data_IF_603911554791
#
_entry.id   IF_603911554791
#
_cell.length_a   1.000
_cell.length_b   1.000
_cell.length_c   1.000
_cell.angle_alpha   90.00
_cell.angle_beta   90.00
_cell.angle_gamma   90.00
#
_symmetry.space_group_name_H-M   'P 1'
#
loop_
_entity.id
_entity.type
_entity.pdbx_description
1 polymer ?
#
# COMPACT_ATOMS: atom_id res chain seq x y z
N UNK A 1 -15.09 -0.96 -35.81
CA UNK A 1 -15.74 0.52 -36.43
C UNK A 1 -16.48 1.18 -35.40
N UNK A 2 -16.27 1.69 -34.71
CA UNK A 2 -17.51 2.59 -34.01
C UNK A 2 -18.33 3.48 -34.44
N UNK A 3 -19.69 3.59 -34.38
CA UNK A 3 -20.60 4.67 -34.85
C UNK A 3 -20.44 5.69 -34.15
N UNK A 4 -21.01 6.82 -35.09
CA UNK A 4 -21.30 7.71 -34.48
C UNK A 4 -22.14 8.27 -33.17
N UNK A 5 -23.46 7.56 -33.08
CA UNK A 5 -23.79 7.18 -32.09
C UNK A 5 -23.48 6.82 -30.68
N UNK A 6 -22.44 6.26 -30.61
CA UNK A 6 -22.03 5.36 -29.34
C UNK A 6 -20.98 6.49 -28.74
N UNK A 7 -20.23 6.94 -29.68
CA UNK A 7 -19.53 8.39 -28.86
C UNK A 7 -20.31 9.56 -28.07
N UNK A 8 -21.08 10.39 -29.01
CA UNK A 8 -22.17 10.94 -28.36
C UNK A 8 -22.87 10.82 -27.60
N UNK A 9 -23.39 9.61 -26.99
CA UNK A 9 -24.04 8.76 -25.57
C UNK A 9 -23.59 8.75 -25.03
N UNK A 10 -21.99 8.32 -25.15
CA UNK A 10 -20.89 8.13 -24.24
C UNK A 10 -20.53 9.53 -23.54
N UNK A 11 -19.99 10.58 -24.30
CA UNK A 11 -19.82 11.58 -24.05
C UNK A 11 -21.40 12.76 -23.01
N UNK A 12 -22.20 12.34 -23.28
CA UNK A 12 -23.42 13.02 -22.93
C UNK A 12 -23.50 12.53 -21.22
N UNK A 13 -23.57 10.74 -21.48
CA UNK A 13 -23.42 10.53 -20.35
C UNK A 13 -22.07 10.79 -19.23
N UNK A 14 -21.04 10.82 -19.78
CA UNK A 14 -20.04 11.74 -18.91
C UNK A 14 -20.13 12.83 -18.48
N UNK A 15 -20.37 13.61 -18.78
CA UNK A 15 -21.31 14.95 -18.72
C UNK A 15 -22.08 14.80 -17.83
N UNK A 16 -23.35 14.75 -17.80
CA UNK A 16 -24.52 14.16 -16.66
C UNK A 16 -23.90 13.61 -15.22
N UNK A 17 -22.99 13.25 -15.56
CA UNK A 17 -22.40 12.20 -14.16
C UNK A 17 -21.21 13.66 -13.52
N UNK A 18 -20.28 13.75 -14.29
CA UNK A 18 -19.22 14.89 -13.72
C UNK A 18 -20.21 16.21 -13.47
N UNK A 19 -21.46 16.57 -13.95
CA UNK A 19 -22.37 17.23 -13.09
C UNK A 19 -23.01 17.01 -11.93
N UNK A 20 -22.89 15.99 -11.78
CA UNK A 20 -23.83 15.23 -10.57
C UNK A 20 -22.49 15.21 -9.29
N UNK A 21 -21.20 15.20 -9.85
CA UNK A 21 -20.23 15.17 -8.87
C UNK A 21 -19.87 13.99 -8.97
N UNK A 22 -19.44 13.11 -9.95
CA UNK A 22 -19.08 11.81 -10.17
C UNK A 22 -17.69 11.86 -10.76
N UNK A 23 -16.93 11.16 -10.58
CA UNK A 23 -15.56 11.30 -11.80
C UNK A 23 -15.25 9.72 -11.91
N UNK A 24 -15.01 9.54 -13.22
CA UNK A 24 -15.39 8.06 -14.08
C UNK A 24 -14.59 7.89 -15.18
N UNK A 25 -13.13 7.68 -14.85
CA UNK A 25 -12.26 8.05 -16.00
C UNK A 25 -12.26 7.31 -17.39
N UNK A 26 -13.48 6.13 -17.58
CA UNK A 26 -13.11 5.04 -18.15
C UNK A 26 -14.76 4.69 -18.35
N UNK A 27 -15.85 5.45 -19.26
CA UNK A 27 -17.06 4.44 -19.92
C UNK A 27 -16.55 3.84 -21.25
N UNK A 28 -16.48 2.92 -21.74
CA UNK A 28 -16.62 2.33 -23.08
C UNK A 28 -18.21 2.34 -23.66
N UNK A 29 -18.35 3.20 -25.13
CA UNK A 29 -19.13 2.49 -25.79
C UNK A 29 -20.15 1.60 -25.68
N UNK A 30 -19.72 1.00 -25.56
CA UNK A 30 -20.37 -0.49 -25.77
C UNK A 30 -20.66 -0.66 -23.99
N UNK A 31 -20.16 -0.23 -22.85
CA UNK A 31 -21.00 -0.08 -21.37
C UNK A 31 -22.28 0.68 -21.77
N UNK A 32 -22.29 1.53 -22.64
CA UNK A 32 -23.44 3.00 -22.64
C UNK A 32 -24.19 2.73 -23.44
N UNK A 33 -23.88 1.36 -24.12
CA UNK A 33 -25.13 1.35 -25.16
C UNK A 33 -26.02 -0.14 -24.85
N UNK A 34 -26.13 -0.52 -23.80
CA UNK A 34 -26.41 -1.12 -22.86
C UNK A 34 -27.77 -0.49 -22.05
N UNK A 35 -29.17 -1.14 -22.52
CA UNK A 35 -30.20 -0.27 -22.09
C UNK A 35 -30.18 -0.34 -20.06
N UNK A 36 -29.96 -2.00 -19.98
CA UNK A 36 -29.74 -2.15 -18.46
C UNK A 36 -28.74 -1.34 -18.03
N UNK A 37 -27.73 -0.85 -18.29
CA UNK A 37 -26.51 -0.41 -17.63
C UNK A 37 -26.67 1.33 -17.78
N UNK A 38 -27.85 1.50 -18.79
CA UNK A 38 -27.93 3.14 -18.79
C UNK A 38 -28.77 2.99 -17.30
N UNK A 39 -29.99 2.84 -17.67
CA UNK A 39 -30.76 3.19 -16.06
C UNK A 39 -29.83 3.04 -14.40
N UNK A 40 -28.69 1.98 -14.67
CA UNK A 40 -28.14 2.27 -13.67
C UNK A 40 -27.20 3.29 -13.57
N UNK A 41 -26.77 4.22 -14.42
CA UNK A 41 -25.98 5.43 -14.39
C UNK A 41 -26.77 6.61 -14.38
N UNK A 42 -28.14 6.48 -14.60
CA UNK A 42 -28.96 7.40 -14.00
C UNK A 42 -29.11 7.38 -12.71
N UNK A 43 -29.59 5.97 -11.97
CA UNK A 43 -30.13 5.82 -10.72
C UNK A 43 -28.80 6.19 -9.88
N UNK A 44 -27.74 6.06 -9.77
CA UNK A 44 -26.30 6.75 -9.47
C UNK A 44 -26.29 8.24 -9.79
N UNK A 45 -26.14 8.66 -10.79
CA UNK A 45 -26.55 10.38 -10.54
C UNK A 45 -27.54 10.77 -9.73
N UNK A 46 -29.08 10.47 -9.54
CA UNK A 46 -29.38 10.57 -8.46
C UNK A 46 -29.18 10.54 -7.50
N UNK A 47 -28.87 9.30 -6.93
CA UNK A 47 -27.90 9.68 -5.67
C UNK A 47 -27.11 10.50 -5.07
N UNK A 48 -25.88 10.42 -6.16
CA UNK A 48 -24.80 11.24 -6.23
C UNK A 48 -25.42 12.91 -6.02
N UNK A 49 -26.46 13.47 -6.63
CA UNK A 49 -26.86 14.77 -6.59
C UNK A 49 -27.67 15.29 -5.17
N UNK A 50 -28.00 13.69 -3.89
CA UNK A 50 -28.71 13.71 -3.00
C UNK A 50 -27.38 13.58 -1.99
N UNK A 51 -26.29 13.71 -2.25
CA UNK A 51 -25.23 13.96 -1.40
C UNK A 51 -24.95 11.95 -0.75
N UNK A 52 -25.18 11.20 -1.51
CA UNK A 52 -25.53 9.86 -0.93
C UNK A 52 -24.56 9.01 -1.38
N UNK A 53 -23.77 9.83 -2.49
CA UNK A 53 -22.81 8.69 -3.39
C UNK A 53 -21.72 9.48 -3.83
N UNK A 54 -20.43 9.60 -3.90
CA UNK A 54 -19.13 10.24 -4.29
C UNK A 54 -18.57 9.39 -5.40
N UNK A 55 -18.43 8.04 -5.55
CA UNK A 55 -17.45 7.08 -6.12
C UNK A 55 -18.42 5.86 -5.95
N UNK A 56 -18.49 5.62 -7.78
CA UNK A 56 -18.84 4.43 -8.55
C UNK A 56 -17.61 4.04 -9.26
N UNK A 57 -16.63 2.88 -8.65
CA UNK A 57 -15.68 2.64 -9.94
C UNK A 57 -16.64 1.26 -11.01
N UNK A 58 -16.79 1.38 -11.88
CA UNK A 58 -17.69 0.27 -13.35
C UNK A 58 -16.22 0.37 -13.74
N UNK A 59 -15.99 -0.78 -13.93
CA UNK A 59 -14.99 -1.43 -14.60
C UNK A 59 -15.80 -2.57 -15.60
N UNK A 60 -15.33 -2.22 -16.93
CA UNK A 60 -16.09 -2.61 -18.25
C UNK A 60 -15.19 -3.70 -18.78
N UNK A 61 -15.04 -5.01 -18.54
CA UNK A 61 -15.23 -6.19 -19.69
C UNK A 61 -13.85 -6.62 -19.63
N UNK A 62 -13.87 -8.19 -19.66
CA UNK A 62 -14.68 -9.36 -19.62
C UNK A 62 -13.88 -10.13 -18.20
N UNK A 63 -14.98 -9.82 -17.09
CA UNK A 63 -14.44 -10.05 -15.47
C UNK A 63 -15.46 -11.70 -15.39
N UNK A 64 -14.31 -12.84 -15.21
CA UNK A 64 -14.65 -14.23 -14.87
C UNK A 64 -14.72 -13.86 -13.48
N UNK A 65 -16.44 -13.88 -13.00
CA UNK A 65 -17.07 -14.11 -11.51
C UNK A 65 -16.60 -15.61 -10.84
N UNK A 66 -16.47 -16.33 -11.92
CA UNK A 66 -16.18 -17.61 -10.85
C UNK A 66 -14.70 -17.44 -9.75
N UNK A 67 -13.68 -16.84 -10.39
CA UNK A 67 -12.52 -16.51 -9.57
C UNK A 67 -12.49 -14.72 -8.71
N UNK A 68 -13.53 -14.28 -8.92
CA UNK A 68 -14.09 -13.29 -7.23
C UNK A 68 -14.41 -13.77 -5.96
N UNK A 69 -13.81 -13.92 -5.06
CA UNK A 69 -13.84 -14.46 -3.52
C UNK A 69 -14.61 -13.01 -3.02
N UNK A 70 -16.16 -12.84 -3.14
CA UNK A 70 -16.98 -11.93 -2.46
C UNK A 70 -17.71 -12.79 -1.61
N UNK A 71 -16.82 -14.08 -0.96
CA UNK A 71 -16.99 -14.82 0.66
C UNK A 71 -17.28 -13.91 1.82
N UNK A 72 -18.11 -13.19 1.90
CA UNK A 72 -18.02 -11.96 2.86
C UNK A 72 -19.12 -11.14 2.54
N UNK A 73 -19.54 -10.70 1.45
CA UNK A 73 -20.48 -9.56 1.19
C UNK A 73 -21.86 -10.65 1.12
N UNK A 74 -23.22 -9.67 1.67
CA UNK A 74 -23.97 -10.25 1.58
C UNK A 74 -25.20 -9.43 0.32
N UNK A 75 -25.76 -10.08 -0.17
CA UNK A 75 -26.54 -8.77 -0.76
C UNK A 75 -27.62 -8.40 -0.33
N UNK A 76 -27.70 -7.37 -0.40
CA UNK A 76 -28.53 -6.32 0.34
C UNK A 76 -30.04 -5.64 -1.13
N UNK A 77 -31.42 -6.20 -1.19
CA UNK A 77 -32.32 -5.71 -1.86
C UNK A 77 -32.34 -6.84 -3.00
N UNK A 78 -33.56 -7.00 -3.77
CA UNK A 78 -34.08 -7.61 -4.51
C UNK A 78 -33.86 -6.72 -5.69
N UNK A 79 -33.20 -6.06 -6.17
CA UNK A 79 -33.52 -4.76 -7.31
C UNK A 79 -32.25 -4.51 -7.38
N UNK A 80 -31.29 -4.55 -7.93
CA UNK A 80 -29.90 -5.17 -8.65
C UNK A 80 -29.15 -3.66 -8.87
N UNK A 81 -29.27 -3.30 -7.89
CA UNK A 81 -28.12 -1.78 -7.62
C UNK A 81 -27.73 -1.88 -6.10
N UNK A 82 -25.77 -2.49 -6.29
CA UNK A 82 -25.33 -2.22 -5.17
C UNK A 82 -24.62 -1.38 -5.10
N UNK A 83 -24.67 -0.33 -4.25
CA UNK A 83 -23.81 0.45 -4.25
C UNK A 83 -22.80 0.57 -2.67
N UNK A 84 -21.70 0.60 -2.65
CA UNK A 84 -20.74 0.82 -1.49
C UNK A 84 -20.86 2.59 -1.02
N UNK A 85 -21.66 2.74 0.61
CA UNK A 85 -21.57 3.82 1.44
C UNK A 85 -20.65 3.59 2.82
N UNK A 86 -19.61 4.25 2.81
CA UNK A 86 -19.38 4.20 4.73
C UNK A 86 -20.79 4.81 5.55
N UNK A 87 -21.08 4.34 6.47
CA UNK A 87 -21.84 5.23 7.37
C UNK A 87 -21.42 6.24 8.58
N UNK A 88 -21.23 7.56 8.38
CA UNK A 88 -21.01 8.14 9.51
C UNK A 88 -22.37 8.57 10.43
N UNK A 89 -22.26 7.93 11.69
CA UNK A 89 -23.68 7.66 12.41
C UNK A 89 -24.19 8.98 12.96
N UNK A 90 -25.46 7.86 14.46
CA UNK A 90 -25.76 8.89 15.24
C UNK A 90 -26.56 7.56 16.70
N UNK A 91 -25.78 7.19 17.94
CA UNK A 91 -26.85 7.25 18.47
C UNK A 91 -27.62 5.95 18.97
N UNK A 92 -27.23 5.11 20.07
CA UNK A 92 -28.44 4.60 20.92
C UNK A 92 -27.50 3.29 21.44
N UNK A 93 -27.77 3.56 23.06
CA UNK A 93 -27.05 2.32 23.89
C UNK A 93 -27.39 0.73 23.88
N UNK A 94 -26.49 0.16 24.53
CA UNK A 94 -26.62 -0.65 25.65
C UNK A 94 -25.44 -1.38 25.43
N UNK A 95 -24.95 -1.75 27.77
CA UNK A 95 -23.79 -2.00 27.54
C UNK A 95 -23.45 -3.66 27.69
N UNK A 96 -22.65 -4.34 26.56
CA UNK A 96 -21.77 -5.36 26.94
C UNK A 96 -20.32 -5.23 27.02
N UNK A 97 -19.98 -5.35 28.08
CA UNK A 97 -18.37 -5.64 28.58
C UNK A 97 -17.83 -6.61 27.81
N UNK A 98 -16.10 -6.14 27.54
CA UNK A 98 -15.81 -7.01 27.40
C UNK A 98 -14.71 -7.36 25.88
N UNK A 99 -14.16 -7.12 25.08
CA UNK A 99 -12.94 -7.03 24.39
C UNK A 99 -12.84 -5.65 24.43
N UNK A 100 -10.90 -5.82 24.75
CA UNK A 100 -10.04 -4.43 24.32
C UNK A 100 -9.81 -4.39 22.79
N UNK A 101 -10.62 -3.32 22.54
CA UNK A 101 -9.79 -3.09 20.85
C UNK A 101 -8.80 -2.43 21.35
N UNK A 102 -7.74 -3.46 20.60
CA UNK A 102 -6.26 -2.52 20.53
C UNK A 102 -6.73 -1.08 19.54
N UNK A 103 -6.96 -0.17 20.59
CA UNK A 103 -6.71 1.47 19.71
C UNK A 103 -5.63 1.40 18.83
N UNK A 104 -6.07 1.98 17.46
CA UNK A 104 -5.14 2.20 16.38
C UNK A 104 -4.22 3.09 16.75
N UNK A 105 -3.32 2.97 17.31
CA UNK A 105 -2.03 4.31 17.79
C UNK A 105 -1.42 4.87 16.34
N UNK A 106 -1.72 5.79 16.76
CA UNK A 106 -0.65 6.48 15.25
C UNK A 106 0.56 6.14 15.08
N UNK A 107 1.21 5.69 13.88
CA UNK A 107 3.05 4.98 13.87
C UNK A 107 3.13 6.74 14.30
N UNK A 108 4.52 6.03 15.28
CA UNK A 108 5.72 7.16 15.93
C UNK A 108 6.60 6.97 15.88
N UNK A 109 6.89 5.59 16.30
CA UNK A 109 8.42 5.55 16.17
C UNK A 109 8.90 4.28 15.19
N UNK A 110 9.92 4.73 13.95
CA UNK A 110 10.28 4.59 13.01
C UNK A 110 11.98 3.65 13.30
N UNK A 111 12.74 3.00 13.15
CA UNK A 111 14.00 2.29 13.11
C UNK A 111 14.14 2.33 11.51
N UNK A 112 15.25 3.45 11.35
CA UNK A 112 15.44 3.06 9.71
C UNK A 112 16.42 2.83 9.85
N UNK A 113 17.14 1.45 9.37
CA UNK A 113 17.89 0.35 9.49
C UNK A 113 18.52 0.40 8.11
N UNK A 114 20.09 0.42 7.84
CA UNK A 114 20.51 0.79 6.40
C UNK A 114 21.62 -0.30 6.58
N UNK A 115 21.95 -0.91 5.17
CA UNK A 115 22.98 -2.26 5.33
C UNK A 115 23.80 -1.36 3.95
N UNK A 116 25.14 -1.29 4.72
CA UNK A 116 26.27 -0.65 3.84
C UNK A 116 27.55 -1.67 4.17
N UNK A 117 27.49 -3.04 4.07
CA UNK A 117 28.76 -3.95 4.10
C UNK A 117 29.72 -3.35 2.40
N UNK A 118 31.29 -3.57 3.39
CA UNK A 118 32.07 -3.48 2.23
C UNK A 118 32.25 -4.50 0.95
N UNK A 119 32.26 -3.94 -0.58
CA UNK A 119 32.52 -5.43 -0.94
C UNK A 119 31.48 -5.53 -2.28
N UNK A 120 30.46 -4.20 -1.90
CA UNK A 120 29.24 -4.79 -2.59
C UNK A 120 28.95 -3.73 -3.02
N UNK A 121 27.70 -3.29 -4.37
CA UNK A 121 27.67 -2.42 -5.06
C UNK A 121 27.10 -1.01 -4.36
N UNK A 122 27.61 0.46 -3.99
CA UNK A 122 27.45 0.91 -3.39
C UNK A 122 25.39 1.77 -3.42
N UNK A 123 24.92 1.14 -2.64
CA UNK A 123 23.30 1.52 -2.48
C UNK A 123 23.21 3.15 -2.36
N UNK A 124 22.48 3.99 -2.85
CA UNK A 124 21.77 5.48 -2.63
C UNK A 124 21.48 5.64 -1.00
N UNK A 125 21.71 4.74 0.12
CA UNK A 125 21.08 4.97 1.23
C UNK A 125 21.15 6.39 2.42
N UNK A 126 21.98 7.27 1.70
CA UNK A 126 22.54 8.39 2.10
C UNK A 126 21.37 9.62 1.48
N UNK A 127 20.99 9.03 0.37
CA UNK A 127 19.66 10.12 -0.24
C UNK A 127 18.51 9.82 -0.01
N UNK A 128 18.27 8.50 0.48
CA UNK A 128 17.30 7.72 1.15
C UNK A 128 16.97 8.47 2.46
N UNK A 129 18.03 8.42 3.28
CA UNK A 129 17.91 9.20 4.58
C UNK A 129 17.49 10.42 4.51
N UNK A 130 18.57 11.58 3.52
CA UNK A 130 17.94 13.19 3.18
C UNK A 130 16.84 12.90 2.95
N UNK A 131 16.45 12.54 1.71
CA UNK A 131 14.62 12.30 1.33
C UNK A 131 13.81 12.54 2.57
N UNK A 132 13.75 11.54 3.51
CA UNK A 132 13.11 10.66 4.33
C UNK A 132 13.16 11.89 5.57
N UNK A 133 14.18 12.41 5.82
CA UNK A 133 14.32 13.35 6.81
C UNK A 133 13.80 14.73 6.76
N UNK A 134 13.96 15.17 5.10
CA UNK A 134 12.97 16.40 4.72
C UNK A 134 11.48 16.18 4.36
N UNK A 135 11.45 14.70 3.95
CA UNK A 135 9.89 14.54 3.75
C UNK A 135 9.02 14.09 5.56
N UNK A 136 9.64 14.22 6.10
CA UNK A 136 9.23 14.12 7.86
C UNK A 136 9.12 15.04 8.70
N UNK A 137 9.92 16.17 8.13
CA UNK A 137 10.20 17.30 8.83
C UNK A 137 9.07 18.29 9.12
N UNK A 138 9.21 18.51 10.85
CA UNK A 138 7.74 19.26 11.11
C UNK A 138 6.79 17.85 11.76
N UNK A 139 6.58 16.59 11.25
CA UNK A 139 5.94 15.65 11.82
C UNK A 139 6.29 15.29 13.19
N UNK A 140 5.08 14.18 13.53
CA UNK A 140 5.19 13.58 14.77
C UNK A 140 5.74 12.06 14.59
N UNK A 141 6.28 11.92 13.35
CA UNK A 141 7.20 10.53 13.35
C UNK A 141 8.93 10.74 14.13
N UNK A 142 9.01 9.96 15.13
CA UNK A 142 10.70 9.98 15.65
C UNK A 142 11.33 8.59 14.98
N UNK A 143 11.84 9.45 14.01
CA UNK A 143 13.05 8.32 13.09
C UNK A 143 14.40 8.19 13.64
N UNK A 144 14.72 7.45 13.95
CA UNK A 144 16.17 6.69 14.19
C UNK A 144 16.63 6.08 12.90
N UNK A 145 17.34 6.57 12.56
CA UNK A 145 18.60 6.32 11.30
C UNK A 145 19.61 5.86 11.61
N UNK A 146 19.91 4.68 10.95
CA UNK A 146 21.42 3.29 11.94
C UNK A 146 21.94 3.06 10.49
N UNK A 147 22.81 3.88 10.17
CA UNK A 147 23.41 3.53 9.10
C UNK A 147 24.46 2.62 9.29
N UNK A 148 24.74 1.23 8.54
CA UNK A 148 25.74 0.28 8.50
C UNK A 148 25.42 -0.77 10.15
N UNK A 149 24.12 -1.21 10.33
CA UNK A 149 23.86 -1.46 11.56
C UNK A 149 24.25 -2.83 11.52
N UNK A 150 24.10 -3.37 12.31
CA UNK A 150 24.62 -5.07 12.29
C UNK A 150 23.50 -5.64 12.90
N UNK A 151 23.65 -7.30 12.99
CA UNK A 151 22.30 -8.34 13.51
C UNK A 151 22.21 -7.61 14.76
N UNK A 152 23.21 -7.66 15.46
CA UNK A 152 23.35 -7.80 17.44
C UNK A 152 22.82 -6.44 17.07
N UNK A 153 23.29 -5.20 16.83
CA UNK A 153 22.83 -4.02 17.26
C UNK A 153 20.67 -3.92 16.96
N UNK A 154 21.05 -4.48 15.51
CA UNK A 154 19.25 -4.24 15.32
C UNK A 154 18.55 -5.39 16.48
N UNK A 155 19.10 -6.38 16.69
CA UNK A 155 18.11 -7.17 17.77
C UNK A 155 18.24 -6.44 18.86
N UNK A 156 19.41 -5.77 19.71
CA UNK A 156 18.93 -5.07 20.75
C UNK A 156 18.02 -3.81 20.80
N UNK A 157 18.56 -3.10 19.62
CA UNK A 157 16.73 -1.82 19.29
C UNK A 157 15.63 -2.89 19.35
N UNK A 158 15.44 -4.13 18.68
CA UNK A 158 14.37 -4.70 18.40
C UNK A 158 13.74 -5.25 19.95
N UNK A 159 14.35 -5.00 21.17
CA UNK A 159 14.21 -5.40 22.65
C UNK A 159 14.12 -4.25 23.19
N UNK A 160 15.22 -2.71 22.65
CA UNK A 160 14.89 -1.97 23.59
C UNK A 160 13.72 -1.12 24.22
N UNK A 161 12.93 -1.03 22.89
CA UNK A 161 11.31 -0.34 22.89
C UNK A 161 10.71 -0.90 22.00
N UNK A 162 9.49 -0.53 22.31
CA UNK A 162 8.27 -0.65 20.86
C UNK A 162 8.17 0.17 19.81
N UNK A 163 9.26 -0.44 18.49
CA UNK A 163 8.83 0.22 17.37
C UNK A 163 7.52 -0.18 16.48
N UNK A 164 7.07 0.87 15.97
CA UNK A 164 5.48 1.05 15.00
C UNK A 164 6.57 -0.04 13.43
N UNK A 165 7.51 1.19 13.33
CA UNK A 165 8.16 0.91 11.53
C UNK A 165 9.85 -0.15 11.68
N UNK A 166 9.81 -1.19 10.91
CA UNK A 166 11.23 -1.30 10.54
C UNK A 166 11.26 -1.16 9.25
N UNK A 167 11.92 0.02 9.00
CA UNK A 167 12.64 0.02 7.53
C UNK A 167 13.91 -0.73 7.58
N UNK A 168 14.49 -1.78 6.59
CA UNK A 168 15.68 -2.41 6.51
C UNK A 168 16.34 -1.77 4.97
N UNK A 169 16.97 -1.27 4.80
CA UNK A 169 17.38 -1.18 3.03
C UNK A 169 18.63 -1.69 3.38
N UNK A 170 18.75 -2.29 2.11
CA UNK A 170 20.15 -3.43 1.71
C UNK A 170 20.31 -4.09 0.82
N UNK A 171 21.23 -5.05 0.46
CA UNK A 171 21.24 -6.08 -0.32
C UNK A 171 20.44 -7.10 -0.38
N UNK A 172 20.31 -7.93 -1.24
CA UNK A 172 19.43 -9.51 -0.91
C UNK A 172 20.24 -10.22 -1.77
N UNK A 173 20.67 -10.86 -1.87
CA UNK A 173 21.65 -12.48 -2.69
C UNK A 173 20.92 -13.92 -2.14
N UNK A 174 20.39 -14.73 -2.76
CA UNK A 174 20.40 -15.86 -2.56
C UNK A 174 19.15 -16.39 -1.13
N UNK A 175 18.28 -15.48 -1.03
CA UNK A 175 17.61 -15.59 -0.08
C UNK A 175 17.95 -15.00 1.47
N UNK A 176 19.24 -14.35 1.20
CA UNK A 176 19.54 -13.57 2.37
C UNK A 176 19.62 -12.07 2.06
N UNK A 177 19.43 -11.73 3.57
CA UNK A 177 20.44 -9.99 3.54
C UNK A 177 20.89 -9.84 4.03
N UNK A 178 21.69 -9.25 3.34
CA UNK A 178 23.24 -8.85 3.48
C UNK A 178 23.53 -7.71 4.54
N UNK A 179 23.91 -7.98 6.19
CA UNK A 179 24.21 -6.95 6.99
C UNK A 179 25.48 -6.60 6.88
N UNK A 180 25.69 -5.81 7.98
CA UNK A 180 27.35 -5.84 8.18
C UNK A 180 27.44 -6.30 9.69
N UNK A 181 28.80 -7.09 9.35
CA UNK A 181 29.20 -7.43 10.75
C UNK A 181 29.94 -7.13 12.26
N UNK A 182 29.69 -5.56 11.74
CA UNK A 182 30.70 -4.73 12.78
C UNK A 182 31.95 -4.21 12.37
N UNK A 183 32.29 -5.37 11.74
CA UNK A 183 34.12 -4.78 10.90
C UNK A 183 34.01 -3.68 9.91
N UNK A 184 32.57 -4.03 9.47
CA UNK A 184 32.28 -3.71 8.05
C UNK A 184 32.33 -4.66 6.63
N UNK A 185 32.47 -5.96 7.31
CA UNK A 185 32.24 -7.38 6.08
C UNK A 185 30.96 -7.83 5.79
N UNK A 186 30.60 -8.87 4.56
CA UNK A 186 29.30 -8.94 4.35
C UNK A 186 28.90 -10.19 5.55
N UNK A 187 27.89 -10.24 6.24
CA UNK A 187 26.73 -11.17 6.52
C UNK A 187 25.82 -11.67 6.43
N UNK A 188 25.95 -12.68 5.63
CA UNK A 188 24.08 -12.78 4.77
C UNK A 188 23.79 -13.55 5.92
N UNK A 189 22.13 -12.98 6.25
CA UNK A 189 20.83 -13.53 7.13
C UNK A 189 20.26 -14.18 5.99
N UNK A 190 19.66 -15.20 6.69
CA UNK A 190 18.39 -16.14 6.05
C UNK A 190 17.11 -14.80 6.39
N UNK A 191 16.36 -14.79 5.01
CA UNK A 191 15.65 -13.82 5.41
C UNK A 191 14.07 -14.28 6.16
N UNK A 192 14.19 -15.95 6.20
CA UNK A 192 13.27 -16.34 7.44
C UNK A 192 13.45 -16.24 8.73
N UNK A 193 15.09 -16.30 8.64
CA UNK A 193 15.55 -16.14 10.46
C UNK A 193 15.31 -14.72 10.45
N UNK A 194 15.83 -13.52 9.62
CA UNK A 194 14.92 -12.36 10.02
C UNK A 194 14.01 -11.87 10.33
N UNK A 195 12.76 -12.74 9.29
CA UNK A 195 11.20 -12.70 10.20
C UNK A 195 10.95 -12.74 11.13
N UNK A 196 11.38 -14.04 11.63
CA UNK A 196 11.98 -14.51 13.32
C UNK A 196 12.19 -13.80 14.36
N UNK A 197 13.11 -12.88 13.86
CA UNK A 197 13.81 -11.88 14.30
C UNK A 197 13.16 -10.88 14.95
N UNK A 198 11.78 -10.25 13.78
CA UNK A 198 11.26 -9.21 13.94
C UNK A 198 9.94 -9.38 14.10
N UNK A 199 8.99 -10.56 14.03
CA UNK A 199 7.95 -11.45 14.45
C UNK A 199 7.30 -10.42 16.16
N UNK A 200 6.65 -10.36 15.93
CA UNK A 200 5.55 -9.68 17.42
C UNK A 200 6.67 -8.19 18.19
N UNK A 201 7.57 -8.02 17.40
CA UNK A 201 8.38 -6.49 17.58
C UNK A 201 7.70 -5.21 17.29
N UNK A 202 7.27 -5.09 15.94
CA UNK A 202 7.46 -4.26 14.88
C UNK A 202 5.33 -4.16 14.16
N UNK A 203 5.14 -3.49 14.00
CA UNK A 203 3.97 -3.47 13.70
C UNK A 203 3.77 -3.24 11.82
N UNK A 204 4.84 -2.42 11.26
CA UNK A 204 5.23 -2.66 9.75
C UNK A 204 6.47 -2.69 9.78
N UNK A 205 6.73 -3.86 8.67
CA UNK A 205 8.27 -4.02 8.13
C UNK A 205 8.12 -3.45 6.54
N UNK A 206 8.88 -2.92 6.63
CA UNK A 206 9.26 -1.84 4.79
C UNK A 206 10.96 -2.57 5.07
N UNK A 207 10.51 -3.68 3.79
CA UNK A 207 12.73 -4.53 3.08
C UNK A 207 12.34 -3.82 2.00
N UNK A 208 13.17 -2.77 1.88
CA UNK A 208 13.73 -2.16 0.37
C UNK A 208 15.03 -3.16 0.17
N UNK A 209 14.57 -4.46 -0.49
CA UNK A 209 15.99 -5.25 -0.90
C UNK A 209 14.81 -6.11 -2.00
N UNK A 210 15.87 -6.70 -3.04
CA UNK A 210 15.25 -7.25 -4.16
C UNK A 210 14.53 -8.82 -3.64
N UNK A 211 13.96 -8.76 -4.38
CA UNK A 211 12.96 -10.26 -4.50
C UNK A 211 12.56 -10.92 -3.30
N UNK A 212 12.53 -9.83 -2.06
CA UNK A 212 11.80 -10.16 -0.82
C UNK A 212 10.58 -10.57 -0.65
N UNK A 213 9.68 -10.25 -1.58
CA UNK A 213 7.88 -10.19 -1.92
C UNK A 213 7.52 -11.76 -1.58
N UNK A 214 8.57 -12.82 -2.34
CA UNK A 214 7.87 -14.15 -2.30
C UNK A 214 7.99 -15.03 -1.11
N UNK A 215 8.81 -14.58 -0.02
CA UNK A 215 8.97 -14.89 1.09
C UNK A 215 8.09 -14.26 2.18
N UNK A 216 7.90 -13.27 2.20
CA UNK A 216 7.45 -11.82 2.62
C UNK A 216 5.36 -12.52 2.74
N UNK A 217 5.03 -13.38 2.45
CA UNK A 217 3.76 -14.02 2.17
C UNK A 217 3.65 -15.54 3.19
N UNK A 218 4.91 -15.81 3.90
CA UNK A 218 4.79 -16.70 4.64
C UNK A 218 5.37 -16.36 6.28
N UNK A 219 5.48 -14.66 6.29
CA UNK A 219 5.99 -14.05 7.48
C UNK A 219 4.28 -14.08 8.06
N UNK A 220 4.79 -14.46 9.67
CA UNK A 220 3.43 -14.00 10.24
C UNK A 220 3.93 -12.88 11.58
N UNK A 221 2.70 -12.48 12.37
CA UNK A 221 3.30 -11.47 13.59
C UNK A 221 4.12 -10.71 13.56
N UNK A 222 3.46 -9.94 12.39
CA UNK A 222 3.89 -8.67 11.23
C UNK A 222 2.37 -8.06 11.08
N UNK A 223 1.97 -6.73 11.18
CA UNK A 223 0.85 -6.20 10.73
C UNK A 223 0.57 -6.04 9.35
N UNK A 224 1.90 -5.21 8.97
CA UNK A 224 2.21 -4.67 7.41
C UNK A 224 3.35 -5.01 7.15
N UNK A 225 3.58 -5.55 5.83
CA UNK A 225 4.67 -5.94 4.95
C UNK A 225 4.78 -5.25 3.72
N UNK A 226 5.76 -4.46 3.68
CA UNK A 226 6.16 -3.67 2.47
C UNK A 226 7.33 -4.54 1.62
N UNK A 227 7.57 -5.27 0.79
CA UNK A 227 8.31 -6.28 -0.06
C UNK A 227 8.92 -6.13 -1.50
N UNK A 228 9.66 -6.25 -1.92
CA UNK A 228 9.67 -6.11 -3.39
C UNK A 228 9.81 -7.27 -3.95
N UNK A 229 9.24 -7.42 -5.23
CA UNK A 229 8.97 -8.57 -6.66
C UNK A 229 9.35 -8.00 -7.53
N UNK A 230 10.71 -8.50 -7.44
CA UNK A 230 11.98 -8.11 -8.28
C UNK A 230 13.09 -7.07 -8.25
N UNK A 231 13.43 -6.70 -8.83
CA UNK A 231 15.11 -6.20 -8.42
C UNK A 231 14.46 -4.61 -8.28
N UNK A 232 15.38 -3.51 -7.10
CA UNK A 232 14.79 -2.37 -7.25
C UNK A 232 15.64 -1.63 -7.22
N UNK A 233 15.79 -0.40 -7.94
CA UNK A 233 16.25 0.66 -8.54
C UNK A 233 16.45 1.53 -7.69
N UNK A 234 17.49 1.90 -7.49
CA UNK A 234 18.09 3.22 -6.24
C UNK A 234 17.33 4.41 -6.35
N UNK A 235 17.17 5.00 -7.07
CA UNK A 235 16.14 6.27 -7.51
C UNK A 235 14.53 6.04 -7.36
N UNK A 236 14.21 4.67 -7.24
CA UNK A 236 12.77 4.26 -7.21
C UNK A 236 12.93 3.95 -5.58
N UNK A 237 13.70 3.39 -4.62
CA UNK A 237 13.62 3.30 -3.76
C UNK A 237 13.59 5.19 -2.93
N UNK A 238 14.54 5.72 -3.52
CA UNK A 238 14.90 7.00 -2.61
C UNK A 238 13.33 7.22 -3.11
N UNK A 239 12.49 7.56 -4.20
CA UNK A 239 11.30 8.39 -4.04
C UNK A 239 10.13 7.49 -3.68
N UNK A 240 10.15 6.07 -3.48
CA UNK A 240 8.92 5.20 -2.40
C UNK A 240 9.07 5.86 -1.04
N UNK A 241 10.37 5.28 -0.50
CA UNK A 241 10.72 6.19 0.82
C UNK A 241 10.74 7.24 1.38
N UNK A 242 10.88 8.08 0.45
CA UNK A 242 10.02 9.97 0.63
C UNK A 242 8.85 10.17 0.37
N UNK A 243 7.79 9.07 -0.10
CA UNK A 243 6.76 9.49 -0.55
C UNK A 243 6.06 8.95 0.74
N UNK A 244 6.28 7.54 1.10
CA UNK A 244 5.96 6.64 1.94
C UNK A 244 5.68 7.15 3.15
N UNK A 245 7.00 8.00 3.82
CA UNK A 245 7.24 8.96 5.19
C UNK A 245 6.72 10.04 5.18
N UNK A 246 6.60 10.69 4.18
CA UNK A 246 5.71 12.08 3.74
C UNK A 246 4.15 11.73 4.30
N UNK A 247 3.84 10.48 3.63
CA UNK A 247 1.94 10.55 3.72
C UNK A 247 2.10 9.71 4.70
N UNK A 248 3.02 8.94 5.74
CA UNK A 248 2.95 8.43 6.89
C UNK A 248 2.71 9.44 7.67
N UNK A 249 3.39 10.25 8.07
CA UNK A 249 4.13 11.92 8.72
C UNK A 249 3.00 12.52 8.40
N UNK A 250 2.37 12.40 7.98
CA UNK A 250 0.56 13.70 7.90
C UNK A 250 -0.19 12.61 8.29
N UNK A 251 -0.07 11.01 8.93
CA UNK A 251 -0.99 9.95 9.62
C UNK A 251 -2.15 9.58 8.32
N UNK A 252 -2.14 9.95 7.35
CA UNK A 252 -2.16 9.05 6.20
C UNK A 252 -3.05 7.75 6.40
N UNK A 253 -2.51 6.93 7.16
CA UNK A 253 -2.37 5.33 7.35
C UNK A 253 -1.41 4.21 6.49
N UNK A 254 -1.61 3.22 6.99
CA UNK A 254 -0.12 2.19 6.21
C UNK A 254 -0.43 2.07 4.84
N UNK A 255 -1.93 1.77 4.35
CA UNK A 255 -2.02 1.49 2.80
C UNK A 255 -2.22 2.68 2.05
N UNK A 256 -2.67 3.84 2.85
CA UNK A 256 -2.42 5.63 1.81
C UNK A 256 -0.94 5.79 1.65
N UNK A 257 0.11 5.95 2.67
CA UNK A 257 1.50 5.63 2.39
C UNK A 257 1.96 4.99 1.31
N UNK A 258 1.48 3.72 1.66
CA UNK A 258 2.08 2.49 0.70
C UNK A 258 2.09 2.99 -0.87
N UNK A 259 0.60 3.17 -1.35
CA UNK A 259 0.07 3.83 -2.10
C UNK A 259 0.75 5.25 -3.16
N UNK A 260 1.27 6.26 -1.81
CA UNK A 260 1.83 7.29 -2.08
C UNK A 260 3.36 7.23 -2.45
N UNK A 261 4.03 5.63 -1.72
CA UNK A 261 5.44 4.96 -1.73
C UNK A 261 5.53 4.96 -3.01
N UNK A 262 4.78 3.87 -3.69
CA UNK A 262 4.88 3.23 -5.21
C UNK A 262 4.15 4.28 -5.55
N UNK A 263 3.67 5.31 -6.50
CA UNK A 263 3.28 5.94 -7.09
C UNK A 263 4.54 7.14 -7.18
N UNK A 264 5.57 7.50 -6.24
CA UNK A 264 6.22 8.44 -6.37
C UNK A 264 7.54 7.65 -7.00
N UNK A 265 7.91 6.43 -6.61
CA UNK A 265 8.76 4.78 -7.18
C UNK A 265 8.35 4.69 -8.63
N UNK A 266 7.36 5.16 -8.94
CA UNK A 266 6.63 4.81 -10.87
C UNK A 266 7.07 5.92 -11.56
N UNK A 267 6.93 7.25 -10.69
CA UNK A 267 7.27 8.32 -11.22
C UNK A 267 8.76 8.59 -11.71
N UNK A 268 9.53 7.93 -11.45
CA UNK A 268 10.85 7.57 -11.72
C UNK A 268 11.39 6.69 -12.25
N UNK A 269 11.59 5.33 -11.28
CA UNK A 269 11.68 4.30 -11.92
C UNK A 269 10.88 3.37 -13.06
N UNK A 270 10.06 3.59 -13.56
CA UNK A 270 8.81 3.05 -14.10
C UNK A 270 8.66 1.76 -13.83
N UNK A 271 9.20 0.83 -14.38
CA UNK A 271 8.78 -0.94 -14.69
C UNK A 271 10.09 -1.76 -13.19
N UNK A 272 11.43 -1.02 -12.77
CA UNK A 272 12.13 -1.50 -11.95
C UNK A 272 11.94 -1.38 -10.82
N UNK A 273 10.83 -1.17 -10.04
CA UNK A 273 10.50 -1.26 -9.10
C UNK A 273 9.02 -2.11 -8.66
N UNK A 274 8.74 -3.15 -7.81
CA UNK A 274 7.61 -3.51 -7.55
C UNK A 274 7.27 -3.92 -6.07
N UNK A 275 6.77 -2.73 -5.29
CA UNK A 275 6.93 -3.31 -4.01
C UNK A 275 5.33 -3.38 -4.25
N UNK A 276 5.60 -4.57 -2.63
CA UNK A 276 4.17 -5.20 -2.89
C UNK A 276 3.59 -5.05 -1.40
N UNK A 277 2.14 -4.40 -0.31
CA UNK A 277 2.07 -4.94 0.10
C UNK A 277 1.32 -5.74 0.83
N UNK A 278 1.31 -6.49 2.04
CA UNK A 278 0.89 -7.31 2.71
C UNK A 278 0.43 -6.91 3.93
N UNK A 279 -0.89 -7.09 3.96
CA UNK A 279 -2.13 -6.79 5.01
C UNK A 279 -2.20 -7.34 5.96
N UNK A 280 -3.06 -6.97 7.63
CA UNK A 280 -3.30 -7.62 8.43
C UNK A 280 -4.40 -8.91 7.89
N UNK A 281 -5.30 -8.31 7.15
CA UNK A 281 -6.64 -9.20 6.50
C UNK A 281 -6.53 -9.89 5.83
N UNK A 282 -4.67 -10.20 5.33
CA UNK A 282 -4.47 -11.20 4.26
C UNK A 282 -4.63 -10.06 2.71
N UNK A 283 -4.86 -9.11 2.73
CA UNK A 283 -5.15 -8.36 1.29
C UNK A 283 -3.41 -8.13 1.17
N UNK A 284 -3.21 -8.11 -0.85
CA UNK A 284 -1.98 -7.96 -1.16
C UNK A 284 -2.18 -6.87 -2.47
N UNK A 285 -1.17 -5.81 -1.99
CA UNK A 285 -1.59 -4.58 -2.83
C UNK A 285 -0.05 -4.96 -3.58
N UNK A 286 0.01 -4.61 -5.08
CA UNK A 286 1.20 -4.32 -5.81
C UNK A 286 1.19 -3.30 -6.76
N UNK A 287 2.18 -2.75 -7.50
CA UNK A 287 1.57 -2.38 -8.98
C UNK A 287 0.64 -3.24 -9.70
N UNK A 288 -0.28 -2.93 -10.67
CA UNK A 288 -0.36 -3.60 -11.64
C UNK A 288 0.25 -4.06 -12.35
N UNK A 289 -0.16 -5.57 -12.98
CA UNK A 289 1.01 -6.04 -14.04
C UNK A 289 0.82 -4.77 -15.36
N UNK A 290 1.31 -4.83 -15.90
CA UNK A 290 1.71 -3.75 -16.64
C UNK A 290 2.21 -5.07 -18.19
N UNK A 291 1.04 -5.45 -18.77
CA UNK A 291 0.45 -6.02 -19.97
C UNK A 291 1.86 -5.61 -21.28
#
# INVERSE_FOLDING_TARGET
MQTNGSRIATLKARAMLSAAGLYMPLLSPAFVASKARRAQLEFAAGLARQGRLQIVPILAGPLDLASTPLAGFRAVGESGVGGLSPMFGRRGGAATRGASRRSSSAVRRVLYAMSGPSGWDPLSLGAEQRGVREATRGSSLEIDFRPSVTLGELHDELLSERLDVLHFSGHFDERRLIMSDGGGEPRAIALDAFFNLVRGRVRVLVLSACDTASMARGARGIDYIVAMDGPVEDLAAVEFSRFFYRSLGRNLGIEAAYEDGLNGALAVGGRRIRPVLFSPDGSVRGPAAFN
#
